data_IF_429653323247
#
_entry.id   IF_429653323247
#
_cell.length_a   1.000
_cell.length_b   1.000
_cell.length_c   1.000
_cell.angle_alpha   90.00
_cell.angle_beta   90.00
_cell.angle_gamma   90.00
#
_symmetry.space_group_name_H-M   'P 1'
#
loop_
_entity.id
_entity.type
_entity.pdbx_description
1 polymer ?
#
# COMPACT_ATOMS: atom_id res chain seq x y z
N UNK A 1 1.57 -51.11 29.60
CA UNK A 1 2.42 -50.05 30.24
C UNK A 1 3.16 -49.34 28.79
N UNK A 2 2.58 -48.36 28.53
CA UNK A 2 2.99 -48.07 27.27
C UNK A 2 4.98 -46.88 27.95
N UNK A 3 5.56 -47.18 26.80
CA UNK A 3 6.80 -47.09 27.08
C UNK A 3 7.09 -45.23 27.43
N UNK A 4 7.82 -44.87 28.25
CA UNK A 4 8.44 -43.61 28.65
C UNK A 4 8.40 -42.48 27.34
N UNK A 5 8.97 -43.52 26.45
CA UNK A 5 9.40 -42.40 25.01
C UNK A 5 8.21 -42.69 24.18
N UNK A 6 7.33 -43.28 24.32
CA UNK A 6 6.20 -43.21 23.29
C UNK A 6 5.42 -41.67 23.64
N UNK A 7 5.56 -41.83 25.39
CA UNK A 7 4.45 -40.55 25.72
C UNK A 7 5.44 -39.09 25.33
N UNK A 8 6.71 -39.59 25.57
CA UNK A 8 7.23 -37.86 24.92
C UNK A 8 7.50 -37.89 23.28
N UNK A 9 6.97 -39.13 22.64
CA UNK A 9 6.85 -38.49 21.14
C UNK A 9 5.60 -37.72 21.12
N UNK A 10 4.26 -38.37 21.74
CA UNK A 10 3.52 -37.87 21.54
C UNK A 10 3.25 -36.37 22.30
N UNK A 11 3.85 -35.75 23.27
CA UNK A 11 4.41 -34.42 23.51
C UNK A 11 4.62 -33.40 22.67
N UNK A 12 5.76 -34.23 21.97
CA UNK A 12 6.64 -33.39 20.85
C UNK A 12 5.44 -32.91 19.43
N UNK A 13 4.84 -34.31 19.31
CA UNK A 13 3.49 -34.18 18.40
C UNK A 13 2.54 -33.43 18.82
N UNK A 14 2.05 -33.22 19.60
CA UNK A 14 0.98 -31.73 20.34
C UNK A 14 1.76 -30.71 19.77
N UNK A 15 2.73 -29.76 20.54
CA UNK A 15 3.78 -29.00 20.38
C UNK A 15 3.64 -28.87 18.77
N UNK A 16 4.20 -30.11 17.98
CA UNK A 16 4.38 -29.43 16.49
C UNK A 16 3.21 -29.20 16.18
N UNK A 17 2.02 -29.82 16.47
CA UNK A 17 0.62 -29.34 15.80
C UNK A 17 -0.21 -27.80 16.08
N UNK A 18 0.03 -27.59 17.39
CA UNK A 18 -0.15 -26.18 18.18
C UNK A 18 1.01 -25.18 17.72
N UNK A 19 2.33 -25.41 16.83
CA UNK A 19 2.76 -24.05 16.42
C UNK A 19 2.47 -24.42 15.17
N UNK A 20 1.76 -25.54 14.19
CA UNK A 20 1.75 -24.76 12.99
C UNK A 20 0.33 -24.30 12.81
N UNK A 21 -1.13 -24.56 13.67
CA UNK A 21 -1.95 -23.76 13.94
C UNK A 21 -1.79 -22.28 14.41
N UNK A 22 -0.80 -21.89 14.84
CA UNK A 22 -0.49 -20.31 15.26
C UNK A 22 0.55 -20.04 14.02
N UNK A 23 1.13 -20.66 13.41
CA UNK A 23 1.71 -20.09 11.93
C UNK A 23 0.55 -19.79 10.66
N UNK A 24 -0.17 -20.42 11.02
CA UNK A 24 -1.40 -20.56 10.10
C UNK A 24 -2.25 -19.24 10.35
N UNK A 25 -2.38 -19.06 11.49
CA UNK A 25 -3.30 -18.01 12.10
C UNK A 25 -2.27 -16.69 11.80
N UNK A 26 -0.88 -17.13 12.26
CA UNK A 26 -0.20 -15.65 12.03
C UNK A 26 -0.29 -15.31 10.34
N UNK A 27 -0.47 -16.27 9.87
CA UNK A 27 -0.14 -15.94 8.15
C UNK A 27 -1.49 -15.31 7.68
N UNK A 28 -2.61 -16.30 8.11
CA UNK A 28 -3.86 -15.35 8.17
C UNK A 28 -3.98 -13.91 8.40
N UNK A 29 -3.93 -13.34 9.81
CA UNK A 29 -3.55 -12.37 9.87
C UNK A 29 -2.80 -11.03 9.05
N UNK A 30 -1.56 -11.64 8.73
CA UNK A 30 -0.93 -11.07 8.55
C UNK A 30 -1.44 -10.51 6.56
N UNK A 31 -1.90 -11.60 5.91
CA UNK A 31 -2.22 -11.71 4.43
C UNK A 31 -4.01 -10.73 4.77
N UNK A 32 -4.46 -10.90 5.70
CA UNK A 32 -5.88 -9.67 6.09
C UNK A 32 -4.73 -8.11 6.07
N UNK A 33 -4.26 -7.80 6.99
CA UNK A 33 -3.75 -6.78 6.99
C UNK A 33 -2.80 -6.29 6.14
N UNK A 34 -2.14 -7.22 4.82
CA UNK A 34 -1.51 -6.91 3.65
C UNK A 34 -3.13 -6.02 2.51
N UNK A 35 -4.35 -6.73 2.92
CA UNK A 35 -5.41 -6.69 2.15
C UNK A 35 -5.69 -4.89 2.43
N UNK A 36 -5.96 -4.77 3.85
CA UNK A 36 -6.31 -3.78 4.30
C UNK A 36 -5.10 -2.32 3.68
N UNK A 37 -4.09 -2.91 3.90
CA UNK A 37 -3.14 -1.59 3.78
C UNK A 37 -3.53 -1.40 2.27
N UNK A 38 -3.52 -2.45 1.27
CA UNK A 38 -3.69 -1.90 -0.19
C UNK A 38 -4.67 -1.71 -0.36
N UNK A 39 -5.83 -2.12 0.33
CA UNK A 39 -7.32 -1.30 -0.18
C UNK A 39 -7.41 0.92 0.82
N UNK A 40 -6.50 0.71 2.11
CA UNK A 40 -5.83 2.22 2.29
C UNK A 40 -5.09 2.66 1.32
N UNK A 41 -4.49 2.34 0.88
CA UNK A 41 -3.48 3.27 -0.53
C UNK A 41 -3.82 3.20 -1.65
N UNK A 42 -5.01 2.35 -1.70
CA UNK A 42 -6.13 2.63 -2.88
C UNK A 42 -7.08 3.73 -3.07
N UNK A 43 -7.52 3.97 -1.38
CA UNK A 43 -8.60 4.68 -1.20
C UNK A 43 -8.11 6.37 -1.30
N UNK A 44 -6.35 6.56 -0.42
CA UNK A 44 -5.62 7.26 -0.64
C UNK A 44 -4.98 7.96 -1.39
N UNK A 45 -4.94 6.92 -2.80
CA UNK A 45 -4.66 7.48 -4.50
C UNK A 45 -5.44 8.44 -5.03
N UNK A 46 -6.68 7.51 -4.80
CA UNK A 46 -8.19 8.45 -5.55
C UNK A 46 -8.42 9.69 -4.74
N UNK A 47 -8.23 10.19 -3.34
CA UNK A 47 -7.70 11.48 -2.82
C UNK A 47 -7.09 12.14 -3.04
N UNK A 48 -5.61 12.10 -3.65
CA UNK A 48 -4.54 12.87 -3.85
C UNK A 48 -5.03 12.90 -5.51
N UNK A 49 -5.16 12.45 -6.19
CA UNK A 49 -6.13 12.35 -7.98
C UNK A 49 -6.86 12.96 -7.60
N UNK A 50 -7.96 13.28 -7.02
CA UNK A 50 -9.06 13.94 -6.62
C UNK A 50 -8.69 15.97 -6.17
N UNK A 51 -7.85 15.57 -5.43
CA UNK A 51 -7.08 17.08 -5.05
C UNK A 51 -6.36 17.20 -6.33
N UNK A 52 -5.66 16.89 -7.01
CA UNK A 52 -5.00 17.38 -8.56
C UNK A 52 -5.39 18.05 -9.00
N UNK A 53 -6.72 17.26 -9.13
CA UNK A 53 -8.09 17.46 -10.51
C UNK A 53 -8.21 18.50 -9.51
N UNK A 54 -8.86 18.76 -8.33
CA UNK A 54 -9.55 20.34 -8.12
C UNK A 54 -8.29 21.13 -8.20
N UNK A 55 -6.87 20.97 -7.68
CA UNK A 55 -5.87 21.97 -8.22
C UNK A 55 -6.09 22.91 -9.36
N UNK A 56 -5.93 21.82 -10.33
CA UNK A 56 -6.00 22.10 -11.82
C UNK A 56 -7.44 23.18 -12.24
N UNK A 57 -8.04 22.41 -12.12
CA UNK A 57 -9.10 23.62 -12.56
C UNK A 57 -9.61 24.86 -11.28
N UNK A 58 -8.86 25.13 -10.28
CA UNK A 58 -8.83 26.23 -9.61
C UNK A 58 -7.77 27.05 -10.14
N UNK A 59 -6.23 26.42 -10.32
CA UNK A 59 -6.03 27.24 -11.65
C UNK A 59 -6.15 27.72 -12.66
N UNK A 60 -6.77 26.63 -13.53
CA UNK A 60 -7.38 27.47 -14.95
C UNK A 60 -8.18 28.20 -14.66
N UNK A 61 -9.03 28.41 -14.07
CA UNK A 61 -9.93 29.08 -13.62
C UNK A 61 -9.86 30.93 -13.23
N UNK A 62 -8.48 30.49 -12.84
CA UNK A 62 -8.02 32.02 -12.47
C UNK A 62 -6.80 32.45 -13.36
N UNK A 63 -6.06 31.99 -14.43
CA UNK A 63 -5.59 32.00 -15.43
C UNK A 63 -6.22 32.15 -16.38
N UNK A 64 -7.57 32.00 -16.65
CA UNK A 64 -7.85 32.97 -17.83
C UNK A 64 -8.50 34.46 -17.58
N UNK A 65 -8.54 34.86 -16.29
CA UNK A 65 -9.19 36.35 -15.85
C UNK A 65 -8.04 37.14 -15.35
N UNK A 66 -6.11 36.90 -15.70
CA UNK A 66 -5.26 37.42 -16.17
C UNK A 66 -4.92 38.28 -17.62
N UNK A 67 -5.66 37.42 -18.57
CA UNK A 67 -5.24 37.32 -19.84
C UNK A 67 -6.24 38.17 -20.24
N UNK A 68 -7.42 38.60 -20.03
CA UNK A 68 -8.47 39.37 -19.99
C UNK A 68 -8.12 41.30 -19.67
N UNK A 69 -7.09 41.32 -18.91
CA UNK A 69 -7.17 42.39 -17.90
C UNK A 69 -5.12 42.79 -18.36
N UNK A 70 -4.61 42.54 -19.71
CA UNK A 70 -3.31 42.44 -19.91
C UNK A 70 -2.82 43.16 -21.15
N UNK A 71 -4.07 44.46 -21.88
CA UNK A 71 -3.81 45.11 -22.82
C UNK A 71 -2.47 46.51 -22.89
N UNK A 72 -2.65 46.61 -21.05
CA UNK A 72 -2.17 48.44 -20.82
C UNK A 72 -0.48 48.13 -19.89
N UNK A 73 -0.10 47.19 -19.77
CA UNK A 73 1.64 46.87 -18.77
C UNK A 73 2.57 46.34 -19.66
N UNK A 74 3.14 46.55 -20.72
CA UNK A 74 4.08 46.25 -20.86
C UNK A 74 5.26 47.05 -21.31
N UNK A 75 6.08 47.76 -19.48
CA UNK A 75 7.05 47.99 -19.28
C UNK A 75 8.01 47.48 -18.85
N UNK A 76 8.63 46.61 -19.07
CA UNK A 76 10.18 46.50 -18.26
C UNK A 76 10.37 47.07 -17.48
N UNK A 77 11.04 46.30 -16.36
CA UNK A 77 12.00 46.62 -15.23
C UNK A 77 11.35 47.52 -14.06
N UNK A 78 10.90 46.84 -13.19
CA UNK A 78 10.77 47.03 -11.85
C UNK A 78 10.08 46.25 -10.61
N UNK A 79 10.71 46.04 -10.46
CA UNK A 79 10.85 45.19 -8.89
C UNK A 79 9.94 44.04 -8.60
N UNK A 80 10.40 43.24 -7.91
CA UNK A 80 9.64 42.34 -6.67
C UNK A 80 8.12 43.09 -6.27
N UNK A 81 7.26 41.72 -6.78
CA UNK A 81 5.86 41.89 -6.27
C UNK A 81 4.94 42.66 -6.19
N UNK A 82 4.94 42.76 -8.10
CA UNK A 82 3.65 43.31 -8.64
C UNK A 82 2.65 42.64 -8.35
N UNK A 83 1.19 42.86 -7.90
CA UNK A 83 0.31 41.94 -7.86
C UNK A 83 -0.20 41.14 -9.02
N UNK A 84 0.11 41.48 -9.94
CA UNK A 84 0.25 40.02 -11.34
C UNK A 84 0.98 39.23 -10.98
N UNK A 85 2.41 39.83 -10.73
CA UNK A 85 3.50 38.91 -10.44
C UNK A 85 3.41 37.75 -9.71
N UNK A 86 2.84 38.54 -7.98
CA UNK A 86 2.57 37.58 -7.06
C UNK A 86 1.36 36.49 -7.24
N UNK A 87 0.17 37.29 -8.15
CA UNK A 87 -0.65 36.30 -9.13
C UNK A 87 -0.61 35.16 -9.27
N UNK A 88 0.77 35.20 -10.47
CA UNK A 88 1.29 33.92 -11.10
C UNK A 88 2.18 33.09 -10.61
N UNK A 89 2.68 33.67 -9.40
CA UNK A 89 3.32 32.95 -8.98
C UNK A 89 2.72 31.60 -8.00
N UNK A 90 1.14 32.38 -7.16
CA UNK A 90 0.58 31.60 -6.75
C UNK A 90 -0.19 30.71 -7.68
N UNK A 91 -0.48 30.63 -8.99
CA UNK A 91 -1.13 29.94 -9.70
C UNK A 91 -0.09 29.31 -9.90
N UNK A 92 1.21 29.37 -10.16
CA UNK A 92 2.70 28.40 -10.74
C UNK A 92 2.44 27.45 -9.54
N UNK A 93 2.88 27.95 -8.09
CA UNK A 93 2.84 27.09 -7.17
C UNK A 93 1.36 26.13 -7.01
N UNK A 94 0.09 26.66 -7.35
CA UNK A 94 -1.00 25.61 -7.10
C UNK A 94 -0.78 24.29 -8.18
N UNK A 95 -0.29 25.02 -9.47
CA UNK A 95 -0.28 23.59 -10.69
C UNK A 95 0.92 23.12 -10.18
N UNK A 96 1.84 23.14 -9.55
CA UNK A 96 2.87 22.57 -9.26
C UNK A 96 2.50 21.02 -7.84
N UNK A 97 1.60 21.86 -6.92
CA UNK A 97 1.16 21.04 -6.00
C UNK A 97 0.00 20.22 -6.93
N UNK A 98 -0.80 20.70 -8.05
CA UNK A 98 -1.68 19.88 -8.34
C UNK A 98 -0.64 18.18 -9.14
N UNK A 99 0.52 18.63 -9.91
CA UNK A 99 1.38 17.47 -10.56
C UNK A 99 2.08 17.06 -9.17
N UNK A 100 2.26 17.18 -7.86
CA UNK A 100 2.60 16.65 -7.51
C UNK A 100 1.63 15.47 -6.40
N UNK A 101 0.58 16.23 -6.05
CA UNK A 101 -0.17 15.12 -5.75
C UNK A 101 -1.14 13.61 -6.69
N UNK A 102 -1.01 14.19 -8.13
CA UNK A 102 -0.94 13.11 -9.31
C UNK A 102 0.20 12.18 -9.37
N UNK A 103 1.56 12.55 -8.63
CA UNK A 103 2.36 11.61 -8.82
C UNK A 103 2.28 11.21 -7.61
N UNK A 104 1.93 11.36 -6.18
CA UNK A 104 1.63 10.27 -4.97
C UNK A 104 0.79 9.78 -5.47
N UNK A 105 -0.52 9.59 -6.48
CA UNK A 105 -2.01 8.85 -6.62
C UNK A 105 -0.99 7.84 -7.44
N UNK A 106 0.05 7.95 -8.33
CA UNK A 106 1.03 7.37 -9.22
C UNK A 106 1.97 6.64 -8.64
N UNK A 107 2.36 6.78 -7.48
CA UNK A 107 3.52 5.98 -6.59
C UNK A 107 2.19 5.45 -6.18
N UNK A 108 1.52 5.99 -5.06
CA UNK A 108 0.22 4.41 -4.46
C UNK A 108 0.14 3.59 -5.32
N UNK A 109 -0.57 3.69 -6.29
CA UNK A 109 -0.97 2.90 -7.48
C UNK A 109 0.28 1.50 -8.01
N UNK A 110 1.05 2.67 -8.66
CA UNK A 110 2.29 1.41 -9.47
C UNK A 110 3.48 1.10 -8.62
N UNK A 111 3.67 1.67 -7.20
CA UNK A 111 4.57 1.01 -6.47
C UNK A 111 3.98 0.49 -5.57
N UNK A 112 3.66 0.81 -4.52
CA UNK A 112 3.00 1.03 -2.80
C UNK A 112 1.93 -0.35 -3.37
N UNK A 113 1.25 -0.55 -3.70
CA UNK A 113 0.41 -1.83 -3.61
C UNK A 113 0.71 -2.61 -4.54
N UNK A 114 1.42 -2.26 -5.31
CA UNK A 114 2.17 -3.73 -6.41
C UNK A 114 2.88 -4.18 -5.65
N UNK A 115 3.76 -3.44 -4.80
CA UNK A 115 4.51 -4.50 -3.79
C UNK A 115 4.18 -5.13 -2.41
N UNK A 116 3.17 -4.30 -2.03
CA UNK A 116 2.13 -5.14 -1.11
C UNK A 116 1.65 -6.58 -1.76
N UNK A 117 1.15 -6.58 -2.76
CA UNK A 117 0.52 -7.44 -3.78
C UNK A 117 1.44 -8.48 -3.60
N UNK A 118 3.23 -8.47 -3.93
CA UNK A 118 3.66 -9.21 -4.43
C UNK A 118 4.52 -10.07 -2.49
N UNK A 119 4.32 -8.67 -1.90
CA UNK A 119 4.47 -9.62 -0.39
C UNK A 119 3.78 -10.48 0.08
N UNK A 120 2.17 -10.49 -0.22
CA UNK A 120 1.22 -10.77 -0.26
C UNK A 120 1.24 -12.39 -0.62
N UNK A 121 1.83 -12.50 -1.77
CA UNK A 121 2.17 -14.02 -2.92
C UNK A 121 3.23 -14.39 -1.94
N UNK A 122 4.33 -13.87 -1.46
CA UNK A 122 5.51 -14.47 -0.71
C UNK A 122 5.15 -15.05 0.28
N UNK A 123 3.76 -14.36 1.16
CA UNK A 123 3.56 -15.00 2.43
C UNK A 123 2.88 -16.10 2.24
N UNK A 124 1.71 -16.16 0.90
CA UNK A 124 1.13 -17.15 0.30
C UNK A 124 1.78 -18.66 -0.18
N UNK A 125 3.06 -18.51 -0.71
CA UNK A 125 4.22 -19.02 -1.29
C UNK A 125 5.43 -19.45 -0.30
N UNK A 126 5.70 -18.94 0.99
CA UNK A 126 6.59 -19.22 1.96
C UNK A 126 5.43 -20.00 2.88
N UNK A 127 3.96 -20.02 2.92
CA UNK A 127 3.03 -20.67 3.79
C UNK A 127 2.75 -22.47 3.12
N UNK A 128 2.87 -21.99 2.03
CA UNK A 128 2.46 -23.77 1.20
C UNK A 128 4.14 -24.79 0.63
N UNK A 129 5.25 -23.95 1.25
CA UNK A 129 6.25 -24.70 1.32
C UNK A 129 6.65 -25.23 2.99
N UNK A 130 5.92 -24.83 3.89
CA UNK A 130 6.03 -24.95 4.94
C UNK A 130 4.66 -26.33 5.76
N UNK A 131 3.73 -26.36 4.82
CA UNK A 131 2.23 -27.36 4.72
C UNK A 131 3.25 -28.46 4.82
N UNK A 132 3.61 -28.54 3.36
CA UNK A 132 3.79 -30.21 2.59
C UNK A 132 4.85 -30.88 4.34
N UNK A 133 6.13 -29.93 4.35
CA UNK A 133 7.37 -30.23 5.46
C UNK A 133 6.55 -30.31 7.17
N UNK A 134 5.40 -30.15 7.26
CA UNK A 134 4.78 -30.41 8.52
C UNK A 134 3.32 -31.78 8.54
N UNK A 135 2.70 -31.57 6.99
CA UNK A 135 2.08 -32.83 6.32
C UNK A 135 2.98 -34.14 6.35
N UNK A 136 4.29 -34.14 5.78
CA UNK A 136 4.82 -35.49 5.55
C UNK A 136 5.78 -35.57 6.36
N UNK A 137 5.78 -34.96 7.55
CA UNK A 137 6.15 -35.85 8.71
C UNK A 137 5.65 -36.65 9.26
N UNK A 138 6.39 -37.64 9.29
CA UNK A 138 5.64 -38.88 9.60
C UNK A 138 4.79 -39.02 10.83
N UNK A 139 4.66 -37.78 11.73
CA UNK A 139 3.46 -37.64 12.41
C UNK A 139 2.22 -37.22 12.32
N UNK A 140 1.75 -36.87 10.83
CA UNK A 140 0.15 -37.46 10.68
C UNK A 140 -0.09 -38.04 9.67
N UNK A 141 0.48 -39.44 8.87
CA UNK A 141 0.42 -40.42 8.43
C UNK A 141 -0.35 -41.41 9.46
N UNK A 142 -0.13 -41.35 10.76
CA UNK A 142 -0.48 -42.40 10.78
C UNK A 142 -1.82 -41.95 11.94
N UNK A 143 -2.37 -40.62 11.61
CA UNK A 143 -3.75 -39.71 12.48
C UNK A 143 -4.73 -40.17 11.32
N UNK A 144 -4.77 -39.70 9.92
CA UNK A 144 -5.24 -41.05 9.05
C UNK A 144 -5.95 -42.37 9.00
N UNK A 145 -4.32 -43.35 9.99
CA UNK A 145 -5.30 -44.77 10.01
C UNK A 145 -5.40 -44.91 11.33
N UNK A 146 -5.46 -44.34 11.92
CA UNK A 146 -5.80 -44.45 13.56
C UNK A 146 -7.14 -44.07 13.89
N UNK A 147 -8.09 -43.01 12.88
CA UNK A 147 -9.66 -43.00 13.23
C UNK A 147 -9.92 -43.50 11.99
#
# INVERSE_FOLDING_TARGET
LSSPARLRGAQIRTQLVEQFKCLEQQSESRLQLLQDLQEFFRRKAEIELEYSRSLEKLAERFSSKIRSSREHQFKKDQHLLSPVNCWYLVLTQTRRESRDHATLNDIFMNNVIVRLSQISEDVIRLFKKVTPAVLESPAQAEYVLMT
#
